data_IF_963382004832
#
_entry.id   IF_963382004832
#
_cell.length_a   1.000
_cell.length_b   1.000
_cell.length_c   1.000
_cell.angle_alpha   90.00
_cell.angle_beta   90.00
_cell.angle_gamma   90.00
#
_symmetry.space_group_name_H-M   'P 1'
#
loop_
_entity.id
_entity.type
_entity.pdbx_description
1 polymer ?
#
# COMPACT_ATOMS: atom_id res chain seq x y z
N UNK A 1 -20.57 29.82 -3.13
CA UNK A 1 -19.80 28.32 -3.08
C UNK A 1 -20.76 27.48 -3.96
N UNK A 2 -20.47 27.38 -5.69
CA UNK A 2 -20.51 26.57 -6.12
C UNK A 2 -20.30 25.02 -6.35
N UNK A 3 -21.13 24.15 -6.42
CA UNK A 3 -20.78 22.66 -6.17
C UNK A 3 -21.16 22.64 -7.51
N UNK A 4 -20.49 21.96 -8.71
CA UNK A 4 -20.44 21.51 -10.13
C UNK A 4 -20.81 20.06 -10.23
N UNK A 5 -21.70 19.52 -11.00
CA UNK A 5 -22.26 18.23 -11.52
C UNK A 5 -20.83 17.20 -10.88
N UNK A 6 -20.65 15.99 -11.34
CA UNK A 6 -20.04 15.26 -11.22
C UNK A 6 -19.07 15.08 -12.11
N UNK A 7 -18.01 15.44 -12.26
CA UNK A 7 -16.90 15.71 -13.06
C UNK A 7 -16.28 14.55 -14.16
N UNK A 8 -16.86 13.07 -13.75
CA UNK A 8 -17.26 11.58 -14.32
C UNK A 8 -18.38 11.53 -15.26
N UNK A 9 -19.32 12.72 -15.63
CA UNK A 9 -20.07 12.12 -16.11
C UNK A 9 -19.80 13.01 -17.76
N UNK A 10 -18.64 14.15 -17.31
CA UNK A 10 -18.01 14.45 -19.03
C UNK A 10 -17.47 12.97 -19.84
N UNK A 11 -17.40 12.62 -21.18
CA UNK A 11 -16.89 11.30 -21.29
C UNK A 11 -15.30 11.70 -21.40
N UNK A 12 -14.79 12.83 -21.69
CA UNK A 12 -13.89 13.26 -22.28
C UNK A 12 -12.28 13.81 -20.78
N UNK A 13 -13.33 13.26 -19.39
CA UNK A 13 -12.72 13.35 -18.12
C UNK A 13 -11.41 11.94 -18.08
N UNK A 14 -12.18 10.98 -18.20
CA UNK A 14 -10.81 9.76 -18.06
C UNK A 14 -10.39 9.40 -19.02
N UNK A 15 -10.62 10.07 -20.42
CA UNK A 15 -10.05 9.65 -22.24
C UNK A 15 -8.88 10.58 -22.31
N UNK A 16 -8.13 10.17 -21.82
CA UNK A 16 -6.81 11.04 -22.04
C UNK A 16 -6.76 12.80 -21.90
N UNK A 17 -7.02 12.60 -20.53
CA UNK A 17 -6.95 14.39 -20.88
C UNK A 17 -7.64 15.53 -21.85
N UNK A 18 -8.63 15.15 -22.21
CA UNK A 18 -9.05 15.74 -23.05
C UNK A 18 -8.89 17.28 -23.05
N UNK A 19 -8.23 17.67 -24.16
CA UNK A 19 -7.68 19.55 -24.44
C UNK A 19 -8.92 20.27 -24.07
N UNK A 20 -10.09 19.91 -24.59
CA UNK A 20 -11.26 20.80 -25.15
C UNK A 20 -12.09 20.48 -23.74
N UNK A 21 -11.95 19.84 -23.39
CA UNK A 21 -13.07 19.76 -21.77
C UNK A 21 -12.21 20.33 -20.84
N UNK A 22 -10.78 20.14 -20.80
CA UNK A 22 -10.18 21.22 -19.95
C UNK A 22 -9.94 22.53 -20.50
N UNK A 23 -10.08 23.40 -21.25
CA UNK A 23 -9.96 24.23 -21.83
C UNK A 23 -11.48 25.10 -21.11
N UNK A 24 -12.31 24.19 -21.76
CA UNK A 24 -14.23 24.78 -21.16
C UNK A 24 -14.09 24.63 -19.27
N UNK A 25 -13.26 23.29 -18.66
CA UNK A 25 -13.09 24.17 -17.23
C UNK A 25 -12.14 25.00 -16.71
N UNK A 26 -10.79 25.75 -17.67
CA UNK A 26 -10.01 26.64 -17.57
C UNK A 26 -10.71 28.23 -17.26
N UNK A 27 -12.04 28.22 -18.95
CA UNK A 27 -13.06 29.09 -18.87
C UNK A 27 -13.45 29.71 -17.82
N UNK A 28 -13.76 28.69 -16.61
CA UNK A 28 -15.10 28.89 -15.60
C UNK A 28 -13.77 29.86 -14.24
N UNK A 29 -12.75 29.65 -14.66
CA UNK A 29 -11.72 30.25 -13.12
C UNK A 29 -10.50 30.80 -13.59
N UNK A 30 -10.13 31.59 -12.93
CA UNK A 30 -8.95 32.33 -13.21
C UNK A 30 -8.01 31.52 -12.32
N UNK A 31 -8.01 30.61 -11.52
CA UNK A 31 -7.24 30.33 -10.60
C UNK A 31 -7.39 29.08 -10.25
N UNK A 32 -6.45 27.76 -10.61
CA UNK A 32 -7.07 26.06 -10.12
C UNK A 32 -6.38 26.25 -9.03
N UNK A 33 -7.52 25.20 -7.60
CA UNK A 33 -6.73 24.74 -6.36
C UNK A 33 -6.73 22.97 -6.51
N UNK A 34 -5.63 22.60 -6.86
CA UNK A 34 -5.64 21.47 -6.62
C UNK A 34 -5.42 20.89 -4.61
N UNK A 35 -6.88 20.40 -4.54
CA UNK A 35 -6.76 19.96 -3.01
C UNK A 35 -7.33 18.27 -3.02
N UNK A 36 -6.94 17.88 -4.44
CA UNK A 36 -7.49 16.09 -4.23
C UNK A 36 -6.40 15.12 -4.58
N UNK A 37 -5.48 15.52 -3.71
CA UNK A 37 -4.29 14.12 -3.88
C UNK A 37 -4.71 13.01 -4.16
N UNK A 38 -5.78 11.92 -3.50
CA UNK A 38 -6.07 11.10 -4.00
C UNK A 38 -6.27 10.62 -5.28
N UNK A 39 -6.98 11.71 -6.33
CA UNK A 39 -6.96 12.01 -7.38
C UNK A 39 -5.72 12.53 -8.42
N UNK A 40 -4.85 13.12 -7.62
CA UNK A 40 -3.72 13.91 -8.56
C UNK A 40 -2.86 12.71 -9.28
N UNK A 41 -2.87 11.44 -8.91
CA UNK A 41 -2.20 10.35 -9.84
C UNK A 41 -2.67 9.53 -11.03
N UNK A 42 -3.37 10.55 -11.79
CA UNK A 42 -4.34 10.45 -12.74
C UNK A 42 -4.11 11.38 -13.74
N UNK A 43 -3.87 11.54 -14.95
CA UNK A 43 -3.71 12.52 -15.77
C UNK A 43 -5.33 12.76 -16.32
N UNK A 44 -6.34 13.84 -15.52
CA UNK A 44 -7.91 13.50 -16.11
C UNK A 44 -7.38 15.26 -16.51
N UNK A 45 -8.66 15.25 -17.33
CA UNK A 45 -8.99 16.93 -17.10
C UNK A 45 -9.15 17.68 -15.97
N UNK A 46 -10.25 17.59 -15.34
CA UNK A 46 -10.23 18.30 -13.76
C UNK A 46 -8.95 18.07 -12.78
N UNK A 47 -7.98 17.14 -12.92
CA UNK A 47 -6.48 17.08 -11.89
C UNK A 47 -5.71 17.53 -12.80
N UNK A 48 -5.32 17.28 -13.73
CA UNK A 48 -3.98 17.55 -14.42
C UNK A 48 -4.02 18.40 -15.72
N UNK A 49 -5.12 18.24 -16.71
CA UNK A 49 -5.52 19.04 -18.09
C UNK A 49 -5.29 20.68 -17.29
N UNK A 50 -6.89 20.78 -16.94
CA UNK A 50 -6.55 22.38 -16.14
C UNK A 50 -5.37 22.88 -15.89
N UNK A 51 -4.67 22.30 -15.21
CA UNK A 51 -3.39 23.41 -14.61
C UNK A 51 -2.62 23.30 -15.95
N UNK A 52 -2.52 23.21 -17.44
CA UNK A 52 -2.01 23.50 -18.05
C UNK A 52 -2.25 24.78 -18.55
N UNK A 53 -3.60 25.41 -18.49
CA UNK A 53 -4.01 26.33 -18.70
C UNK A 53 -4.30 27.67 -17.84
N UNK A 54 -4.02 27.34 -16.48
CA UNK A 54 -4.68 28.25 -15.40
C UNK A 54 -3.50 28.12 -14.60
N UNK A 55 -2.97 29.36 -13.64
CA UNK A 55 -2.10 29.17 -12.66
C UNK A 55 -2.47 28.01 -11.97
N UNK A 56 -1.77 26.98 -11.52
CA UNK A 56 -1.90 26.16 -10.11
C UNK A 56 -1.43 26.08 -9.32
N UNK A 57 -2.19 25.72 -8.14
CA UNK A 57 -1.71 25.78 -6.69
C UNK A 57 -2.25 24.64 -6.19
N UNK A 58 -1.49 24.12 -5.17
CA UNK A 58 -1.69 23.34 -3.91
C UNK A 58 -2.49 23.56 -2.68
N UNK A 59 -4.05 23.27 -2.82
CA UNK A 59 -4.72 23.45 -1.55
C UNK A 59 -3.84 23.14 -0.55
N UNK A 60 -4.82 22.79 0.65
CA UNK A 60 -4.45 22.54 2.34
C UNK A 60 -3.96 21.53 2.47
N UNK A 61 -5.02 20.51 2.02
CA UNK A 61 -4.89 18.91 1.72
C UNK A 61 -3.69 18.37 1.13
N UNK A 62 -3.89 19.05 -0.03
CA UNK A 62 -2.44 18.92 -1.29
C UNK A 62 -1.03 18.65 -0.44
N UNK A 63 -1.39 20.22 -0.03
CA UNK A 63 0.23 20.79 0.17
C UNK A 63 0.45 19.96 1.82
N UNK A 64 -0.37 19.51 2.67
CA UNK A 64 0.04 18.52 4.09
C UNK A 64 0.13 17.58 3.47
N UNK A 65 -0.15 16.66 2.33
CA UNK A 65 0.31 15.58 1.81
C UNK A 65 1.73 15.79 1.16
N UNK A 66 1.63 16.28 0.15
CA UNK A 66 3.49 16.60 -0.29
C UNK A 66 4.09 17.23 0.87
N UNK A 67 4.03 17.71 1.65
CA UNK A 67 5.16 17.91 2.80
C UNK A 67 5.67 16.81 3.61
N UNK A 68 4.28 16.07 4.24
CA UNK A 68 4.64 15.22 5.19
C UNK A 68 5.37 13.52 4.08
N UNK A 69 4.99 13.06 3.14
CA UNK A 69 5.34 12.45 1.93
C UNK A 69 6.71 13.28 1.37
N UNK A 70 7.05 14.28 1.31
CA UNK A 70 8.34 14.78 0.73
C UNK A 70 9.27 15.16 2.01
N UNK A 71 8.83 14.81 3.23
CA UNK A 71 10.04 14.87 4.02
C UNK A 71 10.28 13.62 4.58
N UNK A 72 9.26 12.46 4.42
CA UNK A 72 9.56 11.13 4.77
C UNK A 72 10.72 10.92 3.44
N UNK A 73 10.57 11.05 2.31
CA UNK A 73 11.42 10.78 0.95
C UNK A 73 12.55 11.59 1.06
N UNK A 74 12.84 13.23 1.48
CA UNK A 74 13.98 13.66 1.15
C UNK A 74 14.83 13.27 2.71
N UNK A 75 14.68 13.64 3.85
CA UNK A 75 15.40 13.64 4.96
C UNK A 75 14.56 12.55 6.23
N UNK A 76 14.01 11.29 6.38
CA UNK A 76 13.36 10.65 6.84
C UNK A 76 14.07 10.61 8.78
N UNK A 77 13.04 10.52 9.70
CA UNK A 77 13.28 10.33 10.64
C UNK A 77 13.58 9.03 10.88
N UNK A 78 14.99 8.89 11.82
CA UNK A 78 15.23 7.36 11.61
C UNK A 78 15.32 6.81 12.89
N UNK A 79 14.72 5.72 13.40
CA UNK A 79 14.80 4.64 12.03
C UNK A 79 13.58 4.55 11.39
N UNK A 80 13.82 4.75 10.18
CA UNK A 80 12.11 4.63 9.32
C UNK A 80 12.20 3.53 8.61
N UNK A 81 10.77 3.11 8.80
CA UNK A 81 10.42 2.14 8.75
C UNK A 81 8.91 2.04 7.44
N UNK A 82 9.33 0.70 6.53
CA UNK A 82 8.10 1.25 5.35
C UNK A 82 7.66 -0.33 5.38
N UNK A 83 6.20 -0.27 5.45
CA UNK A 83 5.36 -1.27 5.65
C UNK A 83 4.54 -1.61 4.20
N UNK A 84 4.64 -2.55 3.41
CA UNK A 84 4.12 -2.70 2.34
C UNK A 84 3.36 -4.10 2.32
N UNK A 85 1.84 -4.19 2.27
CA UNK A 85 0.90 -5.23 2.16
C UNK A 85 0.39 -4.83 0.68
N UNK A 86 -0.62 -6.31 0.38
CA UNK A 86 -1.42 -6.28 -0.52
C UNK A 86 -1.33 -7.67 -1.15
N UNK A 87 -2.35 -7.83 -2.21
CA UNK A 87 -2.42 -9.39 -2.60
C UNK A 87 -1.42 -9.58 -3.95
N UNK A 88 -1.19 -8.32 -4.37
CA UNK A 88 -0.19 -8.50 -5.79
C UNK A 88 1.18 -8.17 -6.09
N UNK A 89 2.08 -8.49 -6.38
CA UNK A 89 3.46 -8.03 -6.47
C UNK A 89 3.89 -6.75 -7.02
N UNK A 90 2.86 -6.92 -8.34
CA UNK A 90 3.63 -6.11 -9.81
C UNK A 90 2.92 -4.94 -9.35
N UNK A 91 2.01 -4.50 -8.13
CA UNK A 91 1.38 -3.22 -8.02
C UNK A 91 2.55 -2.31 -6.79
N UNK A 92 3.22 -3.24 -6.40
CA UNK A 92 3.88 -2.79 -4.96
C UNK A 92 5.99 -2.67 -5.00
N UNK A 93 5.89 -3.51 -6.53
CA UNK A 93 7.55 -3.69 -7.10
C UNK A 93 8.03 -1.84 -7.04
N UNK A 94 7.43 -0.83 -7.60
CA UNK A 94 7.92 0.09 -8.07
C UNK A 94 7.87 1.21 -6.61
N UNK A 95 6.81 0.87 -5.89
CA UNK A 95 6.79 1.24 -4.10
C UNK A 95 8.27 0.56 -3.68
N UNK A 96 8.59 -0.59 -3.73
CA UNK A 96 9.69 -0.77 -2.92
C UNK A 96 10.90 -0.53 -3.60
N UNK A 97 11.14 -0.72 -4.83
CA UNK A 97 12.40 0.01 -5.32
C UNK A 97 12.61 1.36 -5.12
N UNK A 98 12.09 2.13 -4.64
CA UNK A 98 11.90 3.79 -4.68
C UNK A 98 11.78 3.88 -2.77
N UNK A 99 11.78 2.91 -1.84
CA UNK A 99 11.66 3.00 -0.39
C UNK A 99 12.89 1.98 -0.29
N UNK A 100 13.59 1.03 -0.40
CA UNK A 100 14.39 0.30 -0.25
C UNK A 100 15.64 0.71 -0.01
N UNK A 101 16.50 2.20 -0.85
CA UNK A 101 17.08 3.28 -0.51
C UNK A 101 17.44 3.81 0.67
N UNK A 102 15.96 4.04 0.92
CA UNK A 102 15.61 5.12 2.13
C UNK A 102 15.60 4.38 3.50
N UNK A 103 14.95 3.35 3.38
CA UNK A 103 14.10 2.69 4.99
C UNK A 103 15.38 2.47 5.33
N UNK A 104 15.18 1.83 6.84
CA UNK A 104 15.99 1.16 7.92
C UNK A 104 15.28 0.11 8.15
N UNK A 105 14.60 -0.31 7.58
CA UNK A 105 13.60 -1.34 8.06
C UNK A 105 12.45 -1.87 7.01
N UNK A 106 12.10 -2.79 6.58
CA UNK A 106 10.96 -2.95 5.61
C UNK A 106 10.39 -3.88 5.95
N UNK A 107 9.05 -3.95 6.05
CA UNK A 107 8.16 -5.07 6.14
C UNK A 107 7.32 -5.10 5.30
N UNK A 108 7.09 -6.50 4.95
CA UNK A 108 6.31 -6.99 4.24
C UNK A 108 5.17 -7.96 4.16
N UNK A 109 4.01 -7.77 4.12
CA UNK A 109 2.53 -8.47 4.44
C UNK A 109 1.57 -8.97 3.38
N UNK A 110 0.50 -9.56 3.54
CA UNK A 110 -0.71 -9.95 2.45
C UNK A 110 -0.37 -11.00 1.90
N UNK A 111 -0.26 -10.98 0.93
CA UNK A 111 -0.28 -12.56 -0.25
C UNK A 111 1.09 -11.57 -1.12
N UNK A 112 1.44 -10.55 -0.69
CA UNK A 112 2.55 -10.17 -1.50
C UNK A 112 4.03 -11.02 -0.64
N UNK A 113 3.74 -11.24 0.39
CA UNK A 113 4.70 -12.13 1.45
C UNK A 113 4.34 -13.20 0.95
N UNK A 114 3.18 -14.05 0.70
CA UNK A 114 3.05 -15.53 0.54
C UNK A 114 3.38 -15.82 -1.02
N UNK A 115 3.35 -14.99 -1.85
CA UNK A 115 3.67 -15.20 -2.99
C UNK A 115 5.43 -15.45 -3.22
N UNK A 116 6.25 -14.48 -2.25
CA UNK A 116 7.33 -14.82 -2.01
C UNK A 116 7.76 -16.09 -1.30
N UNK A 117 7.50 -16.52 -0.24
CA UNK A 117 7.62 -17.82 0.09
C UNK A 117 7.37 -19.07 -0.61
N UNK A 118 6.41 -18.55 -1.30
CA UNK A 118 5.97 -19.80 -2.68
C UNK A 118 6.93 -19.56 -3.55
N UNK A 119 7.90 -18.63 -4.04
CA UNK A 119 8.62 -18.55 -4.54
C UNK A 119 10.10 -19.33 -4.34
N UNK A 120 10.11 -19.33 -3.23
CA UNK A 120 11.40 -19.53 -2.89
C UNK A 120 11.20 -21.02 -2.59
N UNK A 121 10.36 -22.05 -2.73
CA UNK A 121 10.14 -23.48 -2.13
C UNK A 121 10.64 -24.30 -4.16
N UNK A 122 11.34 -25.10 -3.84
CA UNK A 122 11.66 -25.91 -5.02
C UNK A 122 10.36 -26.80 -5.45
N UNK A 123 9.01 -26.28 -6.08
CA UNK A 123 8.13 -27.17 -6.84
C UNK A 123 7.92 -27.21 -8.25
N UNK A 124 7.66 -27.75 -8.96
CA UNK A 124 8.20 -28.03 -10.53
C UNK A 124 7.58 -27.86 -11.24
N UNK A 125 6.34 -26.93 -11.09
CA UNK A 125 5.30 -26.64 -12.24
C UNK A 125 4.90 -24.72 -12.23
N UNK A 126 5.12 -24.30 -12.05
CA UNK A 126 4.96 -22.77 -12.78
C UNK A 126 6.28 -22.04 -13.13
N UNK A 127 6.70 -22.00 -14.14
CA UNK A 127 7.80 -21.52 -14.80
C UNK A 127 7.80 -19.75 -15.00
N UNK A 128 5.91 -19.10 -15.61
CA UNK A 128 5.94 -17.82 -15.26
C UNK A 128 6.15 -17.50 -14.42
N UNK A 129 5.99 -17.43 -13.31
CA UNK A 129 5.92 -17.15 -11.92
C UNK A 129 7.83 -16.56 -11.63
N UNK A 130 8.54 -17.38 -12.29
CA UNK A 130 10.03 -17.15 -12.19
C UNK A 130 10.53 -16.36 -12.63
N UNK A 131 9.79 -15.36 -14.20
CA UNK A 131 10.75 -14.74 -14.74
C UNK A 131 10.47 -13.39 -14.18
N UNK A 132 9.71 -13.11 -13.06
CA UNK A 132 8.52 -11.90 -12.74
C UNK A 132 9.37 -12.18 -10.79
N UNK A 133 9.08 -12.48 -10.42
CA UNK A 133 9.91 -13.31 -9.19
C UNK A 133 11.33 -13.22 -9.06
N UNK A 134 12.03 -12.99 -10.14
CA UNK A 134 13.51 -13.30 -9.64
C UNK A 134 14.18 -11.44 -9.38
N UNK A 135 13.81 -10.57 -9.60
CA UNK A 135 13.71 -9.13 -9.29
C UNK A 135 13.44 -8.60 -7.99
N UNK A 136 12.26 -9.33 -7.50
CA UNK A 136 11.69 -9.45 -6.02
C UNK A 136 12.64 -9.61 -5.28
N UNK A 137 13.18 -11.29 -5.56
CA UNK A 137 14.15 -12.27 -4.76
C UNK A 137 15.37 -11.48 -4.54
N UNK A 138 15.86 -10.66 -5.50
CA UNK A 138 16.72 -10.12 -5.34
C UNK A 138 16.93 -8.72 -4.84
N UNK A 139 15.50 -8.01 -4.81
CA UNK A 139 15.34 -6.85 -4.04
C UNK A 139 15.55 -7.24 -2.63
N UNK A 140 14.80 -8.41 -1.95
CA UNK A 140 14.85 -8.90 -0.88
C UNK A 140 16.18 -9.49 -0.50
N UNK A 141 16.49 -10.55 -1.37
CA UNK A 141 18.04 -11.46 -0.44
C UNK A 141 19.55 -10.59 -1.30
N UNK A 142 19.06 -9.60 -2.16
CA UNK A 142 20.54 -8.44 -2.79
C UNK A 142 20.93 -7.81 -1.54
N UNK A 143 22.44 -7.79 -1.29
CA UNK A 143 23.32 -7.55 -0.33
C UNK A 143 22.30 -5.83 0.03
N UNK A 144 22.23 -6.21 1.40
CA UNK A 144 21.60 -5.43 2.01
C UNK A 144 22.42 -4.10 2.60
N UNK A 145 22.83 -2.67 2.39
CA UNK A 145 23.55 -1.86 3.04
C UNK A 145 23.39 -1.73 4.65
N UNK A 146 23.25 -2.84 5.43
CA UNK A 146 22.95 -2.38 6.78
C UNK A 146 21.52 -2.55 7.19
N UNK A 147 20.60 -2.36 6.13
CA UNK A 147 18.87 -2.23 6.40
C UNK A 147 18.54 -3.76 6.97
N UNK A 148 17.52 -3.50 7.47
CA UNK A 148 17.22 -4.93 8.35
C UNK A 148 15.32 -5.09 7.13
N UNK A 149 15.59 -6.07 6.82
CA UNK A 149 13.94 -6.45 5.96
C UNK A 149 13.24 -7.70 6.69
N UNK A 150 12.36 -7.22 6.92
CA UNK A 150 11.67 -8.28 8.28
C UNK A 150 10.14 -8.94 7.43
N UNK A 151 10.25 -10.34 6.92
CA UNK A 151 9.03 -10.79 6.16
C UNK A 151 8.64 -11.55 8.03
N UNK A 152 7.02 -11.95 7.33
CA UNK A 152 6.29 -12.57 8.24
C UNK A 152 6.25 -13.93 8.22
N UNK A 153 6.77 -14.33 10.01
CA UNK A 153 7.60 -15.63 10.79
C UNK A 153 6.44 -16.94 10.60
N UNK A 154 5.07 -16.16 10.77
CA UNK A 154 4.05 -17.13 10.70
C UNK A 154 2.73 -16.61 10.08
N UNK A 155 2.08 -17.16 9.32
CA UNK A 155 0.46 -17.11 8.88
C UNK A 155 -0.51 -17.57 9.35
N UNK A 156 -1.44 -16.82 9.41
CA UNK A 156 -3.21 -17.59 9.52
C UNK A 156 -3.52 -17.97 7.91
N UNK A 157 -3.85 -19.04 7.95
CA UNK A 157 -3.90 -19.35 6.74
C UNK A 157 -5.58 -20.11 7.25
N UNK A 158 -6.18 -20.34 5.85
CA UNK A 158 -8.00 -21.57 5.75
C UNK A 158 -7.43 -21.88 4.62
N UNK A 159 -8.32 -23.29 4.97
CA UNK A 159 -8.31 -24.12 3.76
C UNK A 159 -9.53 -23.90 2.64
N UNK A 160 -9.09 -24.81 1.50
CA UNK A 160 -9.99 -24.56 -0.10
C UNK A 160 -11.45 -24.26 0.08
N UNK A 161 -12.09 -25.14 0.98
CA UNK A 161 -13.93 -25.34 1.88
C UNK A 161 -14.38 -23.91 1.62
N UNK A 162 -13.92 -23.00 2.05
CA UNK A 162 -14.22 -21.95 2.75
C UNK A 162 -13.50 -20.73 3.02
N UNK A 163 -12.87 -20.22 1.15
CA UNK A 163 -11.73 -19.63 1.75
C UNK A 163 -11.90 -18.09 2.21
N UNK A 164 -12.99 -17.57 1.89
CA UNK A 164 -13.43 -15.85 2.07
C UNK A 164 -14.84 -15.97 3.24
N UNK A 165 -14.67 -16.62 4.24
CA UNK A 165 -15.81 -16.59 5.12
C UNK A 165 -14.87 -16.67 6.79
N UNK A 166 -16.08 -15.84 7.62
CA UNK A 166 -16.27 -15.94 9.17
C UNK A 166 -15.74 -17.09 9.75
N UNK A 167 -16.65 -17.97 9.04
CA UNK A 167 -17.26 -19.08 9.81
C UNK A 167 -15.90 -20.23 8.91
N UNK A 168 -14.69 -19.56 8.03
CA UNK A 168 -13.30 -20.46 7.97
C UNK A 168 -12.76 -21.53 8.66
N UNK A 169 -12.77 -22.32 9.09
CA UNK A 169 -11.57 -23.17 9.59
C UNK A 169 -10.39 -22.74 9.45
N UNK A 170 -9.77 -21.83 10.52
CA UNK A 170 -8.72 -21.12 10.36
C UNK A 170 -7.09 -21.96 11.37
N UNK A 171 -6.33 -21.98 10.57
CA UNK A 171 -4.70 -22.67 11.85
C UNK A 171 -4.13 -21.55 11.52
N UNK A 172 -2.98 -21.14 12.79
CA UNK A 172 -1.75 -20.29 12.46
C UNK A 172 -0.40 -21.43 12.20
N UNK A 173 0.11 -21.07 10.65
CA UNK A 173 1.26 -22.17 10.61
C UNK A 173 2.51 -21.37 10.45
N UNK A 174 3.82 -21.65 10.44
CA UNK A 174 4.91 -21.04 10.39
C UNK A 174 4.81 -20.76 8.76
N UNK A 175 5.53 -19.72 8.37
CA UNK A 175 4.84 -19.22 6.36
C UNK A 175 5.91 -20.31 5.85
N UNK A 176 7.11 -21.07 6.59
CA UNK A 176 7.87 -21.74 5.20
C UNK A 176 7.12 -23.54 5.48
N UNK A 177 5.63 -23.45 5.85
CA UNK A 177 5.30 -24.90 6.47
C UNK A 177 3.72 -25.01 5.78
N UNK A 178 3.36 -23.91 5.05
CA UNK A 178 1.97 -23.58 4.80
C UNK A 178 1.48 -24.62 3.95
N UNK A 179 0.73 -26.09 4.25
CA UNK A 179 0.38 -27.16 3.08
C UNK A 179 -0.61 -26.11 1.97
N UNK A 180 0.02 -27.03 0.81
CA UNK A 180 -0.87 -26.70 -0.16
C UNK A 180 -2.24 -26.27 -0.50
N UNK A 181 -3.45 -27.12 0.44
CA UNK A 181 -4.43 -26.50 0.57
C UNK A 181 -5.17 -25.28 1.69
N UNK A 182 -4.03 -25.11 1.84
CA UNK A 182 -4.28 -23.58 2.69
C UNK A 182 -4.24 -22.30 1.91
N UNK A 183 -4.42 -21.32 2.15
CA UNK A 183 -4.36 -19.74 1.41
C UNK A 183 -4.13 -19.23 2.68
N UNK A 184 -2.92 -18.37 2.90
CA UNK A 184 -2.36 -17.43 3.72
C UNK A 184 -3.35 -16.03 3.76
N UNK A 185 -4.28 -15.75 4.47
CA UNK A 185 -4.79 -14.58 4.76
C UNK A 185 -4.79 -13.47 5.58
N UNK A 186 -3.92 -14.32 6.64
CA UNK A 186 -3.91 -12.48 7.59
C UNK A 186 -1.96 -13.33 7.78
N UNK A 187 -1.59 -12.58 9.13
CA UNK A 187 -0.46 -12.76 9.03
C UNK A 187 -0.56 -13.53 10.92
N UNK A 188 0.15 -14.28 11.16
CA UNK A 188 0.00 -14.90 12.66
C UNK A 188 0.40 -14.16 13.69
N UNK A 189 0.24 -14.46 14.63
CA UNK A 189 0.58 -13.65 16.11
C UNK A 189 1.60 -13.24 16.41
N UNK A 190 3.22 -14.14 16.29
CA UNK A 190 3.98 -14.05 16.85
C UNK A 190 5.07 -12.63 15.51
N UNK A 191 4.48 -12.83 14.47
CA UNK A 191 4.81 -11.80 13.52
C UNK A 191 3.91 -10.48 13.64
N UNK A 192 2.90 -10.35 14.22
CA UNK A 192 2.37 -9.21 14.90
C UNK A 192 2.91 -8.92 15.98
N UNK A 193 3.18 -9.43 17.04
CA UNK A 193 4.44 -8.95 17.83
C UNK A 193 5.58 -8.31 17.35
N UNK A 194 6.48 -9.14 16.53
CA UNK A 194 7.88 -8.45 16.17
C UNK A 194 7.50 -7.16 15.40
N UNK A 195 6.29 -6.93 14.57
CA UNK A 195 5.52 -6.40 13.85
C UNK A 195 5.73 -4.74 14.42
N UNK A 196 4.63 -5.40 15.51
CA UNK A 196 4.57 -3.89 16.65
C UNK A 196 5.49 -3.45 17.27
N UNK A 197 6.75 -4.42 17.73
CA UNK A 197 7.98 -3.72 17.91
C UNK A 197 8.89 -3.31 17.34
N UNK A 198 9.21 -3.58 16.06
CA UNK A 198 9.40 -2.54 14.69
C UNK A 198 8.94 -1.03 15.09
N UNK A 199 7.56 -1.53 14.76
CA UNK A 199 6.47 -0.06 14.60
C UNK A 199 7.02 0.97 15.70
N UNK A 200 6.89 0.30 17.41
CA UNK A 200 7.25 1.49 18.09
C UNK A 200 9.00 1.76 18.56
N UNK A 201 9.57 0.85 17.62
CA UNK A 201 10.89 1.87 18.08
C UNK A 201 11.05 2.72 16.53
N UNK A 202 10.52 2.66 15.75
CA UNK A 202 10.22 3.61 14.82
C UNK A 202 10.66 5.01 15.12
N UNK A 203 11.02 5.85 14.35
CA UNK A 203 10.70 7.35 14.43
C UNK A 203 9.85 7.87 13.35
N UNK A 204 10.08 7.26 11.92
CA UNK A 204 9.40 7.39 10.74
C UNK A 204 8.47 6.07 10.33
N UNK A 205 7.50 6.16 9.91
CA UNK A 205 6.57 4.79 9.65
C UNK A 205 5.57 5.15 8.27
N UNK A 206 5.78 4.72 7.11
CA UNK A 206 5.08 4.57 5.86
C UNK A 206 4.53 3.24 5.60
N UNK A 207 3.23 3.07 5.50
CA UNK A 207 2.04 1.93 5.30
C UNK A 207 1.59 1.79 3.87
N UNK A 208 1.69 1.03 3.29
CA UNK A 208 0.86 0.59 2.09
C UNK A 208 0.09 -0.53 1.80
N UNK A 209 -0.74 -0.33 2.32
CA UNK A 209 -1.52 -2.15 1.94
C UNK A 209 -1.52 -2.64 3.06
N UNK A 210 -3.39 -3.80 3.19
CA UNK A 210 -3.12 -4.54 4.17
C UNK A 210 -2.43 -5.86 4.58
N UNK A 211 -2.14 -6.42 5.32
CA UNK A 211 -1.76 -7.38 6.18
C UNK A 211 -2.35 -8.93 5.66
N UNK A 212 -3.84 -8.75 5.50
CA UNK A 212 -4.48 -10.06 5.01
C UNK A 212 -5.46 -9.30 4.71
N UNK A 213 -6.74 -9.92 4.40
CA UNK A 213 -8.09 -10.21 3.40
C UNK A 213 -8.92 -9.39 4.76
N UNK A 214 -8.66 -8.12 5.39
CA UNK A 214 -9.45 -7.40 6.19
C UNK A 214 -10.98 -7.18 5.84
N UNK A 215 -11.07 -7.44 5.12
CA UNK A 215 -12.71 -7.40 4.45
C UNK A 215 -13.88 -8.77 4.90
N UNK A 216 -12.63 -9.16 5.84
CA UNK A 216 -13.27 -9.99 6.67
C UNK A 216 -13.10 -10.37 8.17
N UNK A 217 -13.49 -10.31 8.67
CA UNK A 217 -13.41 -9.98 10.12
C UNK A 217 -12.27 -11.39 10.73
N UNK A 218 -12.22 -12.72 10.58
CA UNK A 218 -11.49 -13.47 10.95
C UNK A 218 -9.95 -13.18 9.78
N UNK A 219 -9.90 -12.52 9.18
CA UNK A 219 -8.34 -12.29 8.66
C UNK A 219 -8.26 -10.68 8.50
N UNK A 220 -8.49 -9.74 9.52
CA UNK A 220 -8.51 -8.50 9.68
C UNK A 220 -7.99 -8.24 10.87
N UNK A 221 -7.56 -9.48 11.89
CA UNK A 221 -6.87 -8.92 12.96
C UNK A 221 -5.56 -8.35 12.53
N UNK A 222 -4.60 -9.16 12.07
CA UNK A 222 -3.52 -8.25 11.56
C UNK A 222 -3.03 -7.19 11.22
N UNK A 223 -3.96 -6.76 10.28
CA UNK A 223 -4.40 -4.96 10.30
C UNK A 223 -4.76 -4.61 11.01
N UNK A 224 -5.51 -4.88 11.97
CA UNK A 224 -5.93 -4.05 13.43
C UNK A 224 -5.19 -3.93 13.59
N UNK A 225 -4.37 -5.03 14.24
CA UNK A 225 -3.28 -4.97 15.58
C UNK A 225 -1.98 -3.81 14.76
N UNK A 226 -1.76 -3.83 13.37
CA UNK A 226 -0.85 -2.98 13.01
C UNK A 226 -1.41 -1.31 12.95
N UNK A 227 -2.58 -1.06 12.85
CA UNK A 227 -3.28 -0.10 13.30
C UNK A 227 -3.53 0.75 14.08
N UNK A 228 -3.49 -0.26 15.28
CA UNK A 228 -3.72 0.12 16.67
C UNK A 228 -1.99 0.27 17.42
N UNK A 229 -0.80 -0.44 16.55
CA UNK A 229 0.51 -0.52 17.00
C UNK A 229 0.69 1.14 16.03
N UNK A 230 0.41 1.18 14.80
CA UNK A 230 0.36 2.69 14.60
C UNK A 230 -0.59 3.96 15.00
N UNK A 231 -1.40 3.59 16.03
CA UNK A 231 -2.14 4.92 17.05
C UNK A 231 -0.94 5.52 17.31
N UNK A 232 0.13 4.83 17.91
CA UNK A 232 0.79 4.90 19.44
C UNK A 232 1.93 5.33 19.47
N UNK A 233 2.79 5.84 17.86
CA UNK A 233 4.46 6.18 17.75
C UNK A 233 3.79 8.05 17.44
N UNK A 234 5.05 8.13 16.99
CA UNK A 234 5.22 10.01 17.34
C UNK A 234 5.28 10.55 15.44
N UNK A 235 5.01 9.67 14.92
CA UNK A 235 5.14 10.56 13.32
C UNK A 235 4.27 9.41 12.09
N UNK A 236 3.83 9.74 11.58
CA UNK A 236 3.10 8.57 10.44
C UNK A 236 2.41 9.00 9.58
N UNK A 237 2.57 8.58 7.95
CA UNK A 237 2.22 8.43 7.10
C UNK A 237 1.84 7.41 6.60
N UNK A 238 0.24 7.16 6.28
CA UNK A 238 -0.79 6.90 5.71
C UNK A 238 -1.02 6.51 4.19
N UNK A 239 -0.04 5.79 3.45
CA UNK A 239 -0.44 6.31 2.32
C UNK A 239 -2.07 5.78 1.60
N UNK A 240 -2.89 6.65 1.75
CA UNK A 240 -4.36 5.85 1.87
C UNK A 240 -4.31 5.82 -0.54
N UNK A 241 -4.05 4.64 -0.88
CA UNK A 241 -4.03 4.05 -2.11
C UNK A 241 -5.56 3.66 -1.81
N UNK A 242 -6.87 4.23 -1.70
CA UNK A 242 -8.01 4.01 -1.71
C UNK A 242 -9.09 2.91 -0.66
N UNK A 243 -8.98 3.64 0.35
CA UNK A 243 -9.46 2.34 1.71
C UNK A 243 -10.01 3.06 2.33
N UNK A 244 -11.85 3.10 2.52
CA UNK A 244 -12.94 3.46 2.74
C UNK A 244 -13.19 2.39 4.19
N UNK A 245 -12.24 2.73 5.23
CA UNK A 245 -12.47 2.06 6.73
C UNK A 245 -14.12 2.52 6.59
N UNK A 246 -15.26 2.55 6.53
CA UNK A 246 -16.70 2.47 7.29
C UNK A 246 -16.65 2.14 8.50
N UNK A 247 -16.10 3.58 9.09
CA UNK A 247 -16.42 3.79 10.86
C UNK A 247 -18.02 3.97 11.25
N UNK A 248 -18.22 2.91 11.70
CA UNK A 248 -19.50 2.28 12.27
C UNK A 248 -19.04 1.55 12.98
N UNK A 249 -19.12 2.46 14.26
CA UNK A 249 -18.95 2.60 15.52
C UNK A 249 -18.35 3.83 16.39
#
# INVERSE_FOLDING_TARGET
MLVLENVRFYPGEEKKNDPELSKAFADLADVYVNDAFGAAHRAHASTAGIAAYLPAVSGFLMQKELEVLGKAISNPDRPFTAIIGGAKVKDKIGVIESLLDKVDNLIIGGGLAYTFVKSTRPRSREISIRRRQSRFSEILYGPCKGKRRELPDSNRCSGSRRLFSNDANTSIVPISEIPSDLEALDIGTETREKYADVIKNSKLVVWNGPMGVFEIDAFAKGTKSYRRSTGRSKRYIFCHWRWRFSSSC
#
